data_IF_199722805431
#
_entry.id   IF_199722805431
#
_cell.length_a   1.000
_cell.length_b   1.000
_cell.length_c   1.000
_cell.angle_alpha   90.00
_cell.angle_beta   90.00
_cell.angle_gamma   90.00
#
_symmetry.space_group_name_H-M   'P 1'
#
loop_
_entity.id
_entity.type
_entity.pdbx_description
1 polymer ?
#
# COMPACT_ATOMS: atom_id res chain seq x y z
N UNK A 1 23.67 10.31 -48.31
CA UNK A 1 23.39 11.61 -48.89
C UNK A 1 22.45 12.68 -48.29
N UNK A 2 22.87 13.78 -47.79
CA UNK A 2 22.88 14.65 -46.62
C UNK A 2 21.99 15.69 -46.97
N UNK A 3 21.15 15.85 -46.05
CA UNK A 3 20.34 17.42 -45.88
C UNK A 3 18.61 17.31 -44.75
N UNK A 4 18.70 17.77 -43.53
CA UNK A 4 19.42 19.07 -42.89
C UNK A 4 18.18 19.80 -43.86
N UNK A 5 17.14 20.21 -43.21
CA UNK A 5 16.70 21.47 -43.16
C UNK A 5 15.85 22.43 -41.61
N UNK A 6 16.64 23.03 -41.35
CA UNK A 6 16.70 24.15 -40.29
C UNK A 6 16.13 25.24 -40.64
N UNK A 7 15.15 26.30 -40.49
CA UNK A 7 14.63 27.45 -40.76
C UNK A 7 14.95 28.10 -39.55
N UNK A 8 15.42 29.25 -39.13
CA UNK A 8 15.53 30.25 -38.57
C UNK A 8 15.37 31.39 -39.25
N UNK A 9 14.03 32.22 -38.86
CA UNK A 9 14.33 33.51 -39.01
C UNK A 9 14.12 34.38 -37.51
N UNK A 10 15.05 35.28 -37.63
CA UNK A 10 15.34 36.36 -36.88
C UNK A 10 14.48 37.69 -36.84
N UNK A 11 14.54 38.39 -35.38
CA UNK A 11 14.06 39.64 -35.26
C UNK A 11 12.77 40.22 -34.22
N UNK A 12 13.16 40.32 -32.81
CA UNK A 12 14.36 41.41 -31.98
C UNK A 12 13.34 42.43 -31.70
N UNK A 13 13.08 42.67 -30.43
CA UNK A 13 13.32 43.62 -29.78
C UNK A 13 13.19 43.59 -28.10
N UNK A 14 14.21 44.20 -27.34
CA UNK A 14 14.75 44.15 -26.32
C UNK A 14 13.83 44.86 -24.97
N UNK A 15 13.93 44.29 -23.89
CA UNK A 15 14.57 45.12 -22.69
C UNK A 15 14.68 44.38 -21.85
N UNK A 16 16.09 43.80 -21.41
CA UNK A 16 16.74 44.82 -20.24
C UNK A 16 16.89 43.99 -18.73
N UNK A 17 17.07 43.41 -18.06
CA UNK A 17 17.90 43.92 -16.85
C UNK A 17 19.44 42.97 -16.47
N UNK A 18 19.81 43.11 -16.88
CA UNK A 18 21.53 42.67 -16.06
C UNK A 18 21.32 42.57 -14.78
N UNK A 19 22.11 42.11 -14.13
CA UNK A 19 23.86 41.09 -14.12
C UNK A 19 23.80 40.68 -12.16
N UNK A 20 24.86 39.77 -12.36
CA UNK A 20 25.93 39.57 -11.37
C UNK A 20 26.48 38.81 -11.15
N UNK A 21 27.46 37.56 -12.27
CA UNK A 21 28.21 36.95 -11.75
C UNK A 21 29.40 37.73 -11.69
N UNK A 22 30.19 38.11 -10.22
CA UNK A 22 31.27 38.75 -9.90
C UNK A 22 32.77 37.57 -9.42
N UNK A 23 33.34 37.52 -9.95
CA UNK A 23 34.60 36.77 -9.67
C UNK A 23 35.13 37.76 -8.83
N UNK A 24 35.73 37.53 -7.37
CA UNK A 24 36.73 38.45 -6.51
C UNK A 24 38.13 37.48 -6.19
N UNK A 25 38.92 37.21 -6.88
CA UNK A 25 40.40 37.38 -6.16
C UNK A 25 40.54 38.49 -5.90
N UNK A 26 41.16 37.98 -4.33
CA UNK A 26 42.46 38.74 -3.69
C UNK A 26 42.29 38.46 -1.78
N UNK A 27 44.21 37.79 -2.12
CA UNK A 27 44.77 37.92 -0.36
C UNK A 27 44.45 37.41 0.36
N UNK A 28 45.67 36.15 0.98
CA UNK A 28 45.76 35.55 2.37
C UNK A 28 46.23 36.60 2.54
N UNK A 29 45.71 36.56 3.76
CA UNK A 29 46.30 37.09 5.12
C UNK A 29 46.63 36.96 6.14
N UNK A 30 47.69 36.25 7.16
CA UNK A 30 47.80 35.47 8.08
C UNK A 30 47.59 36.33 9.35
N UNK A 31 45.82 35.90 10.38
CA UNK A 31 46.57 36.32 12.12
C UNK A 31 45.47 35.56 12.49
N UNK A 32 46.16 34.26 12.70
CA UNK A 32 45.43 33.61 14.75
C UNK A 32 44.27 34.07 15.28
N UNK A 33 43.43 33.31 14.93
CA UNK A 33 42.35 33.10 15.95
C UNK A 33 42.40 31.35 16.64
N UNK A 34 43.03 30.79 17.89
CA UNK A 34 43.42 29.67 18.07
C UNK A 34 41.07 29.29 19.14
N UNK A 35 41.16 28.69 18.32
CA UNK A 35 39.83 27.63 19.38
C UNK A 35 39.94 26.75 19.07
N UNK A 36 39.58 25.66 20.11
CA UNK A 36 39.81 24.04 20.23
C UNK A 36 38.56 23.53 19.85
N UNK A 37 38.96 23.41 18.58
CA UNK A 37 38.03 22.21 18.00
C UNK A 37 38.08 21.15 18.54
N UNK A 38 37.38 20.30 19.66
CA UNK A 38 37.55 19.08 20.30
C UNK A 38 36.73 18.17 19.13
N UNK A 39 37.87 17.32 18.48
CA UNK A 39 37.23 16.29 17.07
C UNK A 39 36.40 14.84 17.83
N UNK A 40 35.61 14.78 18.72
CA UNK A 40 34.48 13.89 18.89
C UNK A 40 34.33 13.31 17.19
N UNK A 41 34.90 12.16 16.54
CA UNK A 41 34.59 11.17 16.01
C UNK A 41 32.94 10.86 16.19
N UNK A 42 31.99 10.42 15.66
CA UNK A 42 31.09 9.77 16.60
C UNK A 42 31.27 8.21 15.95
N UNK A 43 30.13 7.99 17.36
CA UNK A 43 31.17 6.46 17.24
C UNK A 43 30.39 5.26 16.21
N UNK A 44 31.11 4.18 15.85
CA UNK A 44 30.62 3.85 15.17
C UNK A 44 29.13 2.71 15.08
N UNK A 45 27.99 3.04 14.79
CA UNK A 45 26.96 2.63 14.77
C UNK A 45 26.45 1.48 14.18
N UNK A 46 26.94 0.48 15.57
CA UNK A 46 26.86 -1.62 15.43
C UNK A 46 25.36 -1.81 15.18
N UNK A 47 25.69 -2.36 14.20
CA UNK A 47 24.77 -3.32 13.40
C UNK A 47 23.59 -4.22 13.99
N UNK A 48 23.43 -4.23 15.19
CA UNK A 48 22.97 -4.84 16.57
C UNK A 48 21.26 -4.87 16.69
N UNK A 49 20.89 -3.83 16.32
CA UNK A 49 19.38 -3.34 16.07
C UNK A 49 18.41 -3.22 15.32
N UNK A 50 18.99 -4.14 14.25
CA UNK A 50 18.22 -3.77 12.86
C UNK A 50 17.14 -5.03 12.86
N UNK A 51 17.44 -6.63 13.34
CA UNK A 51 16.64 -7.59 13.01
C UNK A 51 15.20 -7.63 13.49
N UNK A 52 14.74 -7.07 15.10
CA UNK A 52 13.73 -7.31 15.28
C UNK A 52 12.63 -6.09 14.21
N UNK A 53 12.90 -4.82 14.02
CA UNK A 53 12.18 -4.48 12.85
C UNK A 53 11.90 -4.80 11.68
N UNK A 54 12.62 -5.57 11.39
CA UNK A 54 12.64 -6.28 9.81
C UNK A 54 11.81 -7.95 10.10
N UNK A 55 11.69 -8.32 11.24
CA UNK A 55 11.32 -9.71 11.92
C UNK A 55 9.65 -8.92 11.96
N UNK A 56 9.74 -8.21 12.44
CA UNK A 56 8.15 -7.42 12.80
C UNK A 56 7.26 -7.14 11.45
N UNK A 57 8.05 -6.75 11.09
CA UNK A 57 7.91 -5.81 9.65
C UNK A 57 7.12 -7.36 8.40
N UNK A 58 7.93 -8.45 8.63
CA UNK A 58 7.71 -9.53 7.92
C UNK A 58 6.06 -10.48 8.06
N UNK A 59 5.94 -9.97 9.29
CA UNK A 59 4.67 -10.78 10.33
C UNK A 59 3.42 -9.35 10.30
N UNK A 60 3.39 -8.53 9.30
CA UNK A 60 2.39 -7.78 9.22
C UNK A 60 1.23 -8.65 8.62
N UNK A 61 -0.21 -7.90 9.28
CA UNK A 61 -1.07 -8.82 8.51
C UNK A 61 -2.20 -7.97 7.83
N UNK A 62 -3.07 -8.26 7.00
CA UNK A 62 -3.90 -7.46 6.38
C UNK A 62 -5.33 -8.54 6.46
N UNK A 63 -6.57 -7.62 6.57
CA UNK A 63 -8.16 -8.37 6.44
C UNK A 63 -8.24 -8.05 5.05
N UNK A 64 -8.75 -9.14 4.38
CA UNK A 64 -9.20 -9.14 2.72
C UNK A 64 -10.54 -10.13 2.79
N UNK A 65 -11.47 -9.25 2.22
CA UNK A 65 -12.69 -10.41 1.91
C UNK A 65 -13.23 -9.90 0.56
N UNK A 66 -13.36 -11.12 -0.03
CA UNK A 66 -14.46 -11.41 -1.40
C UNK A 66 -15.89 -11.43 -0.33
N UNK A 67 -16.66 -10.12 -1.39
CA UNK A 67 -17.92 -9.42 -0.95
C UNK A 67 -18.97 -10.36 -2.05
N UNK A 68 -20.23 -10.26 -1.26
CA UNK A 68 -21.37 -11.18 -2.49
C UNK A 68 -21.11 -11.28 -3.72
N UNK A 69 -21.39 -10.47 -4.53
CA UNK A 69 -20.83 -10.29 -5.50
C UNK A 69 -19.43 -10.41 -6.62
N UNK A 70 -18.52 -10.82 -5.46
CA UNK A 70 -17.37 -11.37 -5.93
C UNK A 70 -17.37 -13.03 -6.01
N UNK A 71 -17.96 -13.68 -5.07
CA UNK A 71 -18.52 -15.02 -4.39
C UNK A 71 -19.10 -15.47 -5.96
N UNK A 72 -20.47 -14.63 -6.24
CA UNK A 72 -21.68 -15.04 -7.15
C UNK A 72 -21.03 -15.38 -8.14
N UNK A 73 -19.97 -14.54 -8.55
CA UNK A 73 -19.32 -14.38 -9.76
C UNK A 73 -18.41 -15.48 -10.21
N UNK A 74 -18.03 -16.10 -8.83
CA UNK A 74 -16.74 -17.46 -8.98
C UNK A 74 -15.65 -16.76 -8.85
N UNK A 75 -15.25 -15.38 -8.19
CA UNK A 75 -13.59 -15.05 -8.51
C UNK A 75 -12.87 -15.00 -7.20
N UNK A 76 -13.32 -16.03 -6.29
CA UNK A 76 -12.48 -16.55 -4.73
C UNK A 76 -11.44 -16.72 -5.55
N UNK A 77 -11.33 -18.36 -6.62
CA UNK A 77 -10.07 -18.70 -6.27
C UNK A 77 -9.12 -17.74 -7.08
N UNK A 78 -9.50 -16.91 -8.39
CA UNK A 78 -8.71 -16.14 -8.78
C UNK A 78 -8.39 -14.67 -8.02
N UNK A 79 -9.02 -14.51 -6.68
CA UNK A 79 -8.78 -13.26 -5.43
C UNK A 79 -7.23 -14.29 -5.20
N UNK A 80 -7.73 -15.19 -4.29
CA UNK A 80 -6.71 -16.58 -3.56
C UNK A 80 -5.36 -16.34 -4.64
N UNK A 81 -5.75 -16.79 -5.73
CA UNK A 81 -4.43 -17.18 -6.09
C UNK A 81 -3.44 -15.65 -6.64
N UNK A 82 -3.74 -14.36 -6.72
CA UNK A 82 -3.20 -13.18 -6.97
C UNK A 82 -2.16 -13.11 -5.82
N UNK A 83 -2.66 -13.33 -4.41
CA UNK A 83 -2.30 -13.13 -3.10
C UNK A 83 -0.88 -14.47 -3.03
N UNK A 84 -1.61 -15.68 -3.00
CA UNK A 84 -0.29 -16.59 -3.58
C UNK A 84 0.64 -16.33 -4.37
N UNK A 85 0.18 -16.25 -5.23
CA UNK A 85 1.40 -16.17 -6.62
C UNK A 85 2.10 -14.60 -6.30
N UNK A 86 1.78 -13.96 -5.07
CA UNK A 86 2.55 -12.40 -5.00
C UNK A 86 3.73 -13.14 -3.82
N UNK A 87 3.13 -13.99 -3.22
CA UNK A 87 4.05 -14.67 -2.04
C UNK A 87 3.71 -14.25 -0.43
N UNK A 88 2.35 -13.81 -0.37
CA UNK A 88 2.04 -13.47 0.93
C UNK A 88 1.14 -15.29 1.37
N UNK A 89 1.58 -14.88 2.67
CA UNK A 89 0.88 -16.07 2.95
C UNK A 89 -0.53 -16.29 4.00
N UNK A 90 -1.27 -16.86 3.58
CA UNK A 90 -2.45 -17.32 3.74
C UNK A 90 -2.54 -17.49 5.69
N UNK A 91 -3.17 -16.64 6.76
CA UNK A 91 -3.21 -17.83 7.78
C UNK A 91 -4.72 -17.69 8.24
N UNK A 92 -5.51 -17.39 7.66
CA UNK A 92 -7.23 -17.47 8.16
C UNK A 92 -7.94 -17.42 6.85
N UNK A 93 -8.76 -18.11 6.99
CA UNK A 93 -9.62 -18.16 5.54
C UNK A 93 -11.04 -18.80 6.18
N UNK A 94 -12.30 -17.99 5.64
CA UNK A 94 -13.25 -18.88 5.99
C UNK A 94 -14.74 -18.43 5.28
N UNK A 95 -15.52 -18.98 4.95
CA UNK A 95 -16.77 -18.57 3.54
C UNK A 95 -18.06 -18.54 4.86
N UNK A 96 -18.73 -17.48 4.94
CA UNK A 96 -20.29 -17.13 6.17
C UNK A 96 -21.01 -16.80 5.36
N UNK A 97 -22.42 -16.11 5.84
CA UNK A 97 -23.11 -15.14 5.94
C UNK A 97 -22.50 -14.41 6.92
N UNK A 98 -22.26 -13.23 6.94
CA UNK A 98 -22.21 -11.96 7.65
C UNK A 98 -23.44 -11.52 8.42
N UNK A 99 -23.38 -11.35 9.55
CA UNK A 99 -24.56 -10.71 10.04
C UNK A 99 -25.09 -9.25 10.16
N UNK A 100 -25.78 -9.12 9.84
CA UNK A 100 -25.87 -7.45 9.70
C UNK A 100 -25.33 -6.87 11.33
N UNK A 101 -25.32 -7.27 12.07
CA UNK A 101 -24.22 -6.94 13.30
C UNK A 101 -23.00 -6.86 13.36
N UNK A 102 -22.34 -7.92 12.54
CA UNK A 102 -21.03 -7.54 12.40
C UNK A 102 -20.57 -6.68 11.34
N UNK A 103 -21.47 -6.44 10.09
CA UNK A 103 -21.22 -5.86 9.01
C UNK A 103 -21.49 -3.80 9.58
N UNK A 104 -22.41 -4.14 10.45
CA UNK A 104 -22.51 -2.48 11.44
C UNK A 104 -21.58 -2.17 11.86
N UNK A 105 -20.91 -3.04 12.74
CA UNK A 105 -19.41 -3.16 13.69
C UNK A 105 -17.89 -2.59 12.60
N UNK A 106 -18.24 -3.64 11.20
CA UNK A 106 -17.24 -3.54 10.68
C UNK A 106 -17.02 -2.19 10.06
N UNK A 107 -18.42 -1.24 9.27
CA UNK A 107 -18.05 -0.31 8.79
C UNK A 107 -19.01 0.61 9.60
N UNK A 108 -19.08 0.89 11.24
CA UNK A 108 -18.89 2.00 12.14
C UNK A 108 -18.69 2.85 11.33
N UNK A 109 -17.15 3.26 11.22
CA UNK A 109 -16.83 4.86 10.75
C UNK A 109 -17.75 4.98 9.53
N UNK A 110 -18.00 4.34 8.91
CA UNK A 110 -19.15 4.82 7.57
C UNK A 110 -21.02 5.39 8.29
N UNK A 111 -21.27 4.97 9.42
CA UNK A 111 -22.26 4.61 10.23
C UNK A 111 -23.43 6.22 9.46
N UNK A 112 -23.02 7.27 9.67
CA UNK A 112 -23.31 8.91 9.72
C UNK A 112 -23.27 9.15 7.67
N UNK A 113 -23.00 8.31 7.16
CA UNK A 113 -23.01 8.37 5.46
C UNK A 113 -24.29 8.14 4.64
N UNK A 114 -25.02 8.50 3.53
CA UNK A 114 -25.97 8.48 3.10
C UNK A 114 -26.41 6.67 2.62
N UNK A 115 -25.18 6.14 2.15
CA UNK A 115 -24.89 5.12 1.45
C UNK A 115 -24.94 3.42 2.32
N UNK A 116 -24.77 4.17 3.72
CA UNK A 116 -24.25 2.96 5.07
C UNK A 116 -25.50 1.74 5.49
N UNK A 117 -27.03 2.22 5.37
CA UNK A 117 -28.07 1.21 5.24
C UNK A 117 -28.12 0.21 4.02
N UNK A 118 -27.67 1.15 2.98
CA UNK A 118 -27.40 0.06 1.64
C UNK A 118 -26.41 -0.47 1.49
N UNK A 119 -25.09 -0.48 2.38
CA UNK A 119 -23.74 -1.17 2.29
C UNK A 119 -24.11 -2.22 2.80
N UNK A 120 -24.85 -1.97 4.48
CA UNK A 120 -25.16 -3.02 5.16
C UNK A 120 -26.11 -4.24 4.51
N UNK A 121 -26.94 -3.82 4.25
CA UNK A 121 -28.03 -4.38 3.35
C UNK A 121 -27.50 -5.58 1.91
N UNK A 122 -26.81 -4.52 1.56
CA UNK A 122 -25.73 -4.98 -0.03
C UNK A 122 -24.82 -6.25 0.65
N UNK A 123 -23.91 -6.31 1.45
CA UNK A 123 -23.27 -7.12 2.56
C UNK A 123 -23.72 -8.43 2.94
N UNK A 124 -24.92 -7.78 3.78
CA UNK A 124 -25.83 -9.08 3.86
C UNK A 124 -26.61 -10.13 3.14
N UNK A 125 -26.62 -9.55 2.04
CA UNK A 125 -27.67 -10.25 0.69
C UNK A 125 -27.02 -11.34 0.53
N UNK A 126 -26.06 -12.00 0.78
CA UNK A 126 -25.08 -13.35 0.24
C UNK A 126 -24.05 -13.27 1.09
N UNK A 127 -23.05 -14.73 0.96
CA UNK A 127 -21.86 -14.91 1.91
C UNK A 127 -20.48 -14.22 0.95
N UNK A 128 -20.07 -14.44 2.17
CA UNK A 128 -18.73 -13.74 2.06
C UNK A 128 -17.26 -14.72 2.22
N UNK A 129 -16.35 -14.54 1.47
CA UNK A 129 -15.00 -15.01 1.60
C UNK A 129 -14.33 -14.25 2.70
N UNK A 130 -13.82 -14.61 3.56
CA UNK A 130 -13.12 -13.31 4.86
C UNK A 130 -11.78 -14.55 5.04
N UNK A 131 -10.45 -13.70 5.19
CA UNK A 131 -9.38 -13.74 4.71
C UNK A 131 -8.22 -13.01 5.65
N UNK A 132 -7.30 -13.46 5.93
CA UNK A 132 -6.35 -12.76 6.71
C UNK A 132 -5.11 -13.31 6.07
N UNK A 133 -3.83 -12.56 5.63
CA UNK A 133 -3.21 -12.10 5.10
C UNK A 133 -1.74 -12.01 5.07
N UNK A 134 -0.49 -12.56 5.76
CA UNK A 134 0.65 -12.03 6.26
C UNK A 134 1.73 -11.92 5.55
N UNK A 135 2.29 -10.81 5.62
CA UNK A 135 4.01 -11.07 4.79
C UNK A 135 4.55 -9.15 4.38
N UNK A 136 5.69 -8.75 4.38
CA UNK A 136 6.05 -7.37 4.57
C UNK A 136 5.17 -6.86 3.58
N UNK A 137 4.60 -5.04 4.21
CA UNK A 137 3.83 -4.37 3.80
C UNK A 137 2.96 -4.71 3.31
N UNK A 138 2.24 -6.17 3.55
CA UNK A 138 0.70 -6.57 3.19
C UNK A 138 -0.36 -5.55 3.14
N UNK A 139 -0.89 -5.03 3.96
CA UNK A 139 -1.86 -3.71 3.57
C UNK A 139 -1.56 -3.03 2.64
N UNK A 140 -0.56 -1.77 2.98
CA UNK A 140 -0.71 -1.22 1.41
C UNK A 140 -0.12 -2.08 0.11
N UNK A 141 0.47 -3.37 0.04
CA UNK A 141 0.90 -4.04 -1.37
C UNK A 141 -0.73 -4.75 -1.49
N UNK A 142 -1.69 -5.19 -0.70
CA UNK A 142 -2.66 -5.48 -0.85
C UNK A 142 -3.97 -4.41 -1.86
N UNK A 143 -3.46 -3.21 -0.92
CA UNK A 143 -4.20 -2.08 -1.95
C UNK A 143 -4.23 -1.78 -2.79
N UNK A 144 -2.83 -1.94 -3.03
CA UNK A 144 -2.84 -2.03 -4.05
C UNK A 144 -2.65 -2.76 -5.51
N UNK A 145 -2.79 -4.26 -5.09
CA UNK A 145 -3.28 -4.82 -5.84
C UNK A 145 -4.86 -5.34 -6.46
N UNK A 146 -5.76 -4.92 -5.30
CA UNK A 146 -6.69 -4.52 -5.34
C UNK A 146 -7.32 -3.76 -6.26
N UNK A 147 -6.66 -2.68 -6.22
CA UNK A 147 -6.79 -1.19 -7.54
C UNK A 147 -7.56 -0.42 -6.32
N UNK A 148 -7.96 0.71 -6.75
CA UNK A 148 -8.85 1.99 -6.61
C UNK A 148 -10.12 1.25 -5.90
N UNK A 149 -10.62 2.17 -5.27
CA UNK A 149 -12.40 1.88 -4.42
C UNK A 149 -13.25 1.92 -5.33
N UNK A 150 -12.83 3.04 -6.50
CA UNK A 150 -13.89 2.93 -7.51
C UNK A 150 -13.00 2.43 -8.94
N UNK A 151 -13.65 1.09 -9.41
CA UNK A 151 -13.49 0.42 -10.47
C UNK A 151 -12.66 1.00 -11.45
N UNK A 152 -13.66 2.50 -11.70
CA UNK A 152 -13.04 3.24 -12.91
C UNK A 152 -12.04 3.53 -13.39
N UNK A 153 -11.41 4.12 -11.79
CA UNK A 153 -10.36 4.57 -11.98
C UNK A 153 -9.35 3.25 -11.41
N UNK A 154 -9.33 2.45 -11.46
CA UNK A 154 -8.89 1.23 -11.12
C UNK A 154 -7.73 0.59 -12.48
N UNK A 155 -6.81 0.29 -11.98
CA UNK A 155 -6.07 0.24 -13.54
C UNK A 155 -5.88 -1.29 -14.24
N UNK A 156 -5.51 -1.54 -15.12
CA UNK A 156 -5.81 -2.86 -15.52
C UNK A 156 -4.17 -3.47 -14.71
N UNK A 157 -4.48 -5.42 -14.29
CA UNK A 157 -3.82 -5.87 -13.69
C UNK A 157 -4.08 -5.94 -12.25
N UNK A 158 -4.71 -4.93 -12.06
CA UNK A 158 -5.68 -5.03 -10.56
C UNK A 158 -6.92 -5.47 -10.30
N UNK A 159 -6.97 -6.12 -9.11
CA UNK A 159 -8.36 -7.36 -9.59
C UNK A 159 -9.86 -6.47 -9.63
N UNK A 160 -9.71 -4.84 -9.15
CA UNK A 160 -11.09 -4.17 -9.83
C UNK A 160 -10.86 -4.03 -11.01
N UNK A 161 -9.84 -3.73 -11.69
CA UNK A 161 -9.89 -2.86 -12.75
C UNK A 161 -9.76 -4.23 -13.92
N UNK A 162 -9.74 -5.42 -13.39
CA UNK A 162 -9.66 -6.57 -14.51
C UNK A 162 -11.04 -7.17 -14.30
N UNK A 163 -12.15 -6.75 -13.28
CA UNK A 163 -12.44 -7.76 -12.68
C UNK A 163 -14.23 -6.95 -12.62
N UNK A 164 -14.26 -5.42 -12.21
CA UNK A 164 -15.29 -4.75 -11.92
C UNK A 164 -15.13 -3.66 -12.58
N UNK A 165 -16.91 -2.94 -13.00
CA UNK A 165 -17.06 -1.73 -13.33
C UNK A 165 -17.44 -0.48 -12.74
N UNK A 166 -18.55 -0.87 -11.27
CA UNK A 166 -19.00 0.01 -10.85
C UNK A 166 -18.65 -0.24 -9.28
N UNK A 167 -18.64 1.10 -8.84
CA UNK A 167 -17.96 1.37 -7.13
C UNK A 167 -18.83 0.35 -6.17
N UNK A 168 -20.54 0.26 -6.53
CA UNK A 168 -21.01 -0.40 -5.78
C UNK A 168 -21.00 -1.90 -5.64
N UNK A 169 -20.09 -2.39 -6.52
CA UNK A 169 -19.62 -3.75 -7.13
C UNK A 169 -18.46 -4.02 -7.25
N UNK A 170 -17.54 -3.30 -6.19
CA UNK A 170 -16.55 -3.78 -6.64
C UNK A 170 -15.62 -5.11 -5.93
N UNK A 171 -16.25 -6.09 -6.01
CA UNK A 171 -16.23 -7.61 -5.07
C UNK A 171 -15.15 -8.01 -3.46
N UNK A 172 -14.65 -7.13 -3.80
CA UNK A 172 -13.55 -7.04 -2.59
C UNK A 172 -13.08 -6.12 -1.47
N UNK A 173 -13.15 -6.21 -0.59
CA UNK A 173 -12.64 -5.46 0.69
C UNK A 173 -11.10 -5.93 0.83
N UNK A 174 -10.61 -4.79 1.61
CA UNK A 174 -8.57 -5.17 2.12
C UNK A 174 -8.42 -3.77 3.06
N UNK A 175 -8.26 -4.26 4.06
CA UNK A 175 -7.83 -2.92 5.05
C UNK A 175 -6.97 -1.45 4.42
N UNK A 176 -6.95 -0.54 4.86
CA UNK A 176 -6.69 1.20 4.82
C UNK A 176 -5.29 1.27 5.05
N UNK A 177 -5.36 0.43 6.80
CA UNK A 177 -3.93 0.77 7.17
C UNK A 177 -3.67 -0.52 8.14
N UNK A 178 -2.86 -0.66 8.66
CA UNK A 178 -2.26 -1.60 10.17
C UNK A 178 -3.37 -1.43 11.21
N UNK A 179 -3.60 -0.33 11.74
CA UNK A 179 -4.56 -0.46 12.82
C UNK A 179 -6.59 -0.95 12.16
N UNK A 180 -6.74 -0.19 11.09
CA UNK A 180 -7.71 -1.00 10.69
C UNK A 180 -7.46 -2.09 10.22
N UNK A 181 -6.54 -2.34 10.01
CA UNK A 181 -6.30 -4.12 9.73
C UNK A 181 -6.11 -5.30 11.05
N UNK A 182 -5.84 -4.60 12.15
CA UNK A 182 -5.75 -5.51 13.25
C UNK A 182 -7.63 -5.37 14.33
N UNK A 183 -8.06 -4.44 14.18
CA UNK A 183 -9.69 -4.24 14.64
C UNK A 183 -10.42 -5.64 13.59
N UNK A 184 -10.15 -5.13 12.17
CA UNK A 184 -10.54 -5.90 11.09
C UNK A 184 -10.64 -7.71 11.76
N UNK A 185 -9.07 -7.86 11.64
CA UNK A 185 -9.31 -9.69 12.43
C UNK A 185 -9.48 -10.03 13.40
N UNK A 186 -9.54 -8.71 14.20
CA UNK A 186 -9.96 -9.12 15.50
C UNK A 186 -11.39 -9.50 15.81
N UNK A 187 -12.44 -8.58 15.15
CA UNK A 187 -13.53 -8.70 14.36
C UNK A 187 -14.19 -9.55 13.34
N UNK A 188 -13.72 -10.57 12.89
CA UNK A 188 -13.89 -11.34 11.85
C UNK A 188 -13.38 -12.64 12.32
N UNK A 189 -11.99 -12.43 12.89
CA UNK A 189 -11.64 -14.36 13.60
C UNK A 189 -10.87 -14.20 15.07
N UNK A 190 -11.51 -14.98 15.39
CA UNK A 190 -10.91 -15.68 16.79
C UNK A 190 -9.36 -15.88 16.74
N UNK A 191 -8.78 -16.21 17.76
CA UNK A 191 -6.91 -16.36 17.91
C UNK A 191 -7.02 -17.76 17.10
N UNK A 192 -7.93 -18.64 17.31
CA UNK A 192 -7.67 -19.89 17.57
C UNK A 192 -7.91 -20.02 15.67
N UNK A 193 -8.50 -19.05 15.31
CA UNK A 193 -8.79 -19.04 13.60
C UNK A 193 -7.73 -19.16 12.50
N UNK A 194 -6.77 -18.43 13.76
CA UNK A 194 -5.36 -17.62 12.64
C UNK A 194 -3.97 -19.13 12.88
N UNK A 195 -3.85 -19.40 11.70
CA UNK A 195 -3.38 -20.67 11.39
C UNK A 195 -1.60 -20.25 11.51
N UNK A 196 -0.91 -20.47 12.22
CA UNK A 196 0.78 -20.08 12.79
C UNK A 196 1.35 -21.73 11.39
N UNK A 197 2.15 -21.35 10.06
CA UNK A 197 3.15 -21.94 9.88
C UNK A 197 4.05 -21.32 9.24
N UNK A 198 5.29 -22.37 8.65
CA UNK A 198 6.22 -21.90 7.93
C UNK A 198 5.84 -22.06 6.61
N UNK A 199 6.49 -21.26 5.42
CA UNK A 199 6.18 -21.59 4.05
C UNK A 199 7.35 -21.68 3.93
N UNK A 200 7.75 -23.03 3.10
CA UNK A 200 8.57 -23.42 2.37
C UNK A 200 9.63 -22.90 1.38
N UNK A 201 8.89 -21.65 1.13
CA UNK A 201 9.17 -20.56 -0.06
C UNK A 201 9.98 -19.78 0.88
N UNK A 202 9.70 -19.48 2.07
CA UNK A 202 9.57 -18.10 2.98
C UNK A 202 11.41 -17.59 2.84
N UNK A 203 12.52 -18.63 2.15
CA UNK A 203 13.58 -17.67 2.50
C UNK A 203 14.29 -17.85 0.69
N UNK A 204 13.44 -17.44 -0.05
CA UNK A 204 13.40 -17.73 -1.84
C UNK A 204 12.36 -16.29 -1.39
N UNK A 205 11.22 -16.03 -1.39
CA UNK A 205 10.85 -14.33 -0.76
C UNK A 205 11.11 -13.70 -0.12
N UNK A 206 12.00 -13.44 0.70
CA UNK A 206 12.57 -12.62 1.89
C UNK A 206 14.22 -12.81 1.87
N UNK A 207 15.13 -11.73 2.10
CA UNK A 207 16.08 -11.97 2.51
C UNK A 207 16.19 -11.83 4.21
#
# INVERSE_FOLDING_TARGET
MCCIQCVCSQGRERSETQDNVIWCTTVYNRERLKHSVQNKRPAPLTWSSVPILTMAAKTERTFIAVKPDGVQRGLIGEIVKRFEQKGFRLVAMKFLQASEDLLKQHYIDLKDRPFYPGLVKYMSSGPVAAMVWEGLNVVKTGRVMLGETNPADSKPGTIRGDFCIEVGRNIIHGSDSVDSANKEISLWFKPEELVSYKSCAQDWIYE
#
